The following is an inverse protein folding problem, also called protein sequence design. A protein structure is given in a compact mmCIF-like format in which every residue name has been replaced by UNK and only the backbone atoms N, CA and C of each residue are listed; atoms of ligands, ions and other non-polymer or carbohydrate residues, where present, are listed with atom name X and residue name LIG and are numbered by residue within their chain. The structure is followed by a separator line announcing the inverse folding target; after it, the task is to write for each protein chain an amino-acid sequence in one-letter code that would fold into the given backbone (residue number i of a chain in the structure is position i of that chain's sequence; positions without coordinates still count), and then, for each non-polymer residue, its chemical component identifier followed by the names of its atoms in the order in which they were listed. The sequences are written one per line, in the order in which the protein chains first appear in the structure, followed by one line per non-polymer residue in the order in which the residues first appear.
data_IF_699665477322
#
_entry.id   IF_699665477322
#
_cell.length_a   1.000
_cell.length_b   1.000
_cell.length_c   1.000
_cell.angle_alpha   90.00
_cell.angle_beta   90.00
_cell.angle_gamma   90.00
#
_symmetry.space_group_name_H-M   'P 1'
#
loop_
_entity.id
_entity.type
_entity.pdbx_description
1 polymer ?
#
# COMPACT_ATOMS: atom_id res chain seq x y z
N UNK A 1 14.43 -6.43 8.61
CA UNK A 1 14.96 -6.91 7.78
C UNK A 1 14.19 -7.80 6.94
N UNK A 2 13.80 -8.85 7.66
CA UNK A 2 12.56 -9.90 7.27
C UNK A 2 11.41 -9.14 6.26
N UNK A 3 10.75 -8.32 7.35
CA UNK A 3 9.59 -7.53 6.68
C UNK A 3 9.68 -6.74 5.60
N UNK A 4 11.36 -5.96 5.62
CA UNK A 4 11.59 -5.53 4.01
C UNK A 4 11.79 -6.61 2.84
N UNK A 5 12.40 -7.76 3.47
CA UNK A 5 12.45 -8.68 2.00
C UNK A 5 10.89 -8.98 1.84
N UNK A 6 10.14 -9.42 2.42
CA UNK A 6 8.55 -9.64 2.26
C UNK A 6 7.42 -8.10 1.36
N UNK A 7 8.03 -7.27 1.80
CA UNK A 7 7.63 -6.16 0.82
C UNK A 7 7.88 -6.47 -0.51
N UNK A 8 9.49 -6.44 -0.90
CA UNK A 8 9.93 -6.32 -2.29
C UNK A 8 9.61 -7.79 -2.94
N UNK A 9 9.62 -9.02 -2.26
CA UNK A 9 8.67 -10.64 -2.68
C UNK A 9 7.76 -10.03 -3.13
N UNK A 10 6.85 -9.31 -2.33
CA UNK A 10 5.54 -9.43 -2.68
C UNK A 10 5.12 -8.17 -4.03
N UNK A 11 6.10 -6.95 -3.98
CA UNK A 11 6.27 -5.99 -4.88
C UNK A 11 6.45 -6.43 -6.16
N UNK A 12 7.27 -7.54 -6.40
CA UNK A 12 7.58 -8.28 -7.56
C UNK A 12 6.17 -9.53 -7.73
N UNK A 13 5.61 -9.69 -7.11
CA UNK A 13 4.89 -11.09 -7.08
C UNK A 13 3.73 -10.22 -7.79
N UNK A 14 3.17 -8.84 -7.27
CA UNK A 14 2.44 -8.24 -7.76
C UNK A 14 2.58 -7.80 -9.27
N UNK A 15 3.24 -7.46 -9.85
CA UNK A 15 3.59 -7.54 -11.51
C UNK A 15 3.63 -8.93 -12.37
N UNK A 16 3.43 -9.88 -11.83
CA UNK A 16 2.79 -10.99 -12.37
C UNK A 16 1.57 -11.88 -12.31
N UNK A 17 0.76 -10.84 -11.42
CA UNK A 17 -0.20 -11.27 -11.39
C UNK A 17 -1.24 -10.98 -12.31
N UNK A 18 -2.40 -11.81 -12.82
CA UNK A 18 -3.46 -10.90 -13.73
C UNK A 18 -4.66 -11.25 -13.23
N UNK A 19 -4.69 -11.79 -12.39
CA UNK A 19 -6.60 -12.10 -11.77
C UNK A 19 -6.65 -11.09 -10.86
N UNK A 20 -7.91 -10.33 -10.67
CA UNK A 20 -7.72 -8.96 -9.70
C UNK A 20 -8.20 -9.49 -8.21
N UNK A 21 -8.73 -10.03 -8.20
CA UNK A 21 -9.21 -10.68 -6.26
C UNK A 21 -7.40 -11.30 -6.07
N UNK A 22 -6.30 -11.79 -6.67
CA UNK A 22 -5.23 -11.90 -6.51
C UNK A 22 -4.26 -11.01 -6.19
N UNK A 23 -4.44 -9.89 -7.28
CA UNK A 23 -4.00 -8.41 -7.02
C UNK A 23 -4.56 -7.71 -5.53
N UNK A 24 -5.80 -7.87 -5.41
CA UNK A 24 -6.10 -7.25 -4.29
C UNK A 24 -5.55 -8.17 -3.15
N UNK A 25 -5.46 -9.53 -2.53
CA UNK A 25 -5.18 -10.08 -1.63
C UNK A 25 -3.33 -9.82 -1.55
N UNK A 26 -2.90 -9.91 -2.64
CA UNK A 26 -1.56 -9.34 -2.64
C UNK A 26 -1.34 -7.27 -2.10
N UNK A 27 -1.92 -6.93 -2.34
CA UNK A 27 -2.27 -5.54 -1.96
C UNK A 27 -2.44 -5.52 -0.44
N UNK A 28 -3.37 -6.59 -0.08
CA UNK A 28 -3.46 -6.51 1.49
C UNK A 28 -2.36 -6.87 2.27
N UNK A 29 -1.75 -8.00 2.02
CA UNK A 29 -1.10 -8.21 2.26
C UNK A 29 0.60 -7.27 2.35
N UNK A 30 0.88 -6.36 1.22
CA UNK A 30 1.96 -5.32 0.92
C UNK A 30 1.48 -3.70 1.86
N UNK A 31 0.10 -4.13 2.03
CA UNK A 31 -0.37 -2.80 2.94
C UNK A 31 -0.09 -3.31 4.61
N UNK A 32 -0.22 -4.49 4.90
CA UNK A 32 -0.23 -5.18 6.21
C UNK A 32 1.70 -4.68 6.37
N UNK A 33 2.60 -5.24 5.36
CA UNK A 33 3.88 -5.16 5.71
C UNK A 33 4.44 -3.85 5.92
N UNK A 34 4.10 -2.23 5.03
CA UNK A 34 4.26 -1.56 4.99
C UNK A 34 3.87 -0.99 6.35
N UNK A 35 2.65 -1.02 6.79
CA UNK A 35 2.33 -0.16 8.20
C UNK A 35 3.00 -0.71 9.21
N UNK A 36 3.11 -1.81 9.48
CA UNK A 36 4.17 -2.82 10.42
C UNK A 36 5.56 -1.70 9.92
N UNK A 37 6.24 -1.66 9.19
CA UNK A 37 7.59 -1.15 8.99
C UNK A 37 7.31 0.40 9.47
N UNK A 38 6.35 1.30 8.82
CA UNK A 38 5.78 2.69 9.52
C UNK A 38 5.45 2.82 10.51
N UNK A 39 5.46 2.35 11.73
CA UNK A 39 5.29 1.85 13.04
C UNK A 39 6.43 1.78 13.44
N UNK A 40 7.32 1.02 12.41
CA UNK A 40 8.88 0.91 13.18
C UNK A 40 9.08 2.25 13.49
N UNK A 41 9.44 2.65 12.18
CA UNK A 41 10.05 4.09 12.36
C UNK A 41 9.48 5.17 12.73
N UNK A 42 8.24 5.47 12.79
CA UNK A 42 7.74 6.57 13.28
C UNK A 42 6.95 6.21 14.70
N UNK A 43 7.91 6.78 16.22
CA UNK A 43 7.51 6.45 17.28
C UNK A 43 5.77 6.88 17.80
N UNK A 44 4.86 7.29 16.89
CA UNK A 44 3.46 7.82 16.69
C UNK A 44 2.94 7.05 15.89
N UNK A 45 2.37 5.90 16.30
CA UNK A 45 1.50 5.26 15.48
C UNK A 45 0.02 5.17 15.15
N UNK A 46 -0.28 6.75 15.40
CA UNK A 46 -1.51 7.18 13.94
C UNK A 46 -1.26 7.10 12.54
N UNK A 47 0.01 7.49 12.11
CA UNK A 47 -0.03 7.57 10.78
C UNK A 47 0.03 6.29 10.28
N UNK A 48 0.68 5.56 11.22
CA UNK A 48 0.56 3.71 10.26
C UNK A 48 -0.97 3.23 10.01
N UNK A 49 -1.73 3.70 11.43
CA UNK A 49 -3.59 3.27 11.41
C UNK A 49 -4.61 4.36 10.17
N UNK A 50 -3.52 5.32 10.15
CA UNK A 50 -4.69 5.86 8.90
C UNK A 50 -4.21 5.43 7.70
N UNK A 51 -3.19 4.98 7.64
CA UNK A 51 -3.08 4.60 6.48
C UNK A 51 -3.50 3.60 6.20
N UNK A 52 -3.60 2.49 7.03
CA UNK A 52 -4.18 0.76 6.66
C UNK A 52 -5.69 1.05 6.69
N UNK A 53 -6.59 2.34 7.53
CA UNK A 53 -7.41 1.92 7.18
C UNK A 53 -8.20 2.66 5.79
N UNK A 54 -7.14 3.55 5.30
CA UNK A 54 -7.74 4.36 3.98
C UNK A 54 -7.72 3.32 2.98
N UNK A 55 -6.49 2.13 2.77
CA UNK A 55 -5.90 1.59 1.82
C UNK A 55 -6.96 0.17 2.12
N UNK A 56 -7.46 -0.33 3.14
CA UNK A 56 -8.68 -1.49 3.31
C UNK A 56 -9.83 -1.04 2.77
N UNK A 57 -10.25 0.14 3.11
CA UNK A 57 -11.47 0.72 2.85
C UNK A 57 -11.52 0.91 1.05
N UNK A 58 -10.55 1.33 0.16
CA UNK A 58 -10.28 1.45 -1.07
C UNK A 58 -9.93 -0.29 -1.85
N UNK A 59 -9.93 -0.95 -0.82
CA UNK A 59 -9.65 -2.74 -1.50
C UNK A 59 -10.81 -3.25 -1.45
N UNK A 60 -11.86 -3.09 -0.51
CA UNK A 60 -13.18 -3.71 -0.50
C UNK A 60 -13.72 -3.54 -1.30
N UNK A 61 -13.76 -1.70 -1.54
CA UNK A 61 -14.68 -1.02 -2.64
C UNK A 61 -14.31 -1.92 -3.91
N UNK A 62 -12.80 -2.08 -4.66
CA UNK A 62 -12.92 -2.72 -5.31
C UNK A 62 -13.03 -4.50 -5.71
N UNK A 63 -12.85 -4.44 -4.45
CA UNK A 63 -13.23 -6.23 -4.28
C UNK A 63 -14.75 -6.66 -4.68
N UNK A 64 -15.63 -5.84 -4.25
CA UNK A 64 -17.09 -5.41 -4.78
C UNK A 64 -17.41 -5.65 -6.13
N UNK A 65 -16.83 -4.56 -6.51
CA UNK A 65 -16.99 -4.40 -8.12
C UNK A 65 -16.53 -5.29 -8.97
N UNK A 66 -15.29 -5.96 -8.59
CA UNK A 66 -14.91 -7.30 -9.15
C UNK A 66 -15.48 -8.26 -9.29
N UNK A 67 -16.06 -8.77 -7.93
CA UNK A 67 -17.24 -9.88 -7.83
C UNK A 67 -18.16 -9.79 -8.76
N UNK A 68 -18.57 -8.35 -9.07
CA UNK A 68 -20.17 -7.83 -10.06
C UNK A 68 -19.21 -8.15 -11.33
N UNK A 69 -17.86 -8.08 -11.59
CA UNK A 69 -17.76 -8.26 -12.87
C UNK A 69 -17.24 -9.38 -13.62
N UNK A 70 -16.71 -10.15 -12.95
CA UNK A 70 -15.73 -11.45 -13.51
C UNK A 70 -16.29 -13.10 -13.34
N UNK A 71 -16.80 -13.22 -13.80
CA UNK A 71 -16.78 -15.13 -14.11
C UNK A 71 -15.65 -15.33 -14.20
N UNK A 72 -15.25 -16.01 -13.06
CA UNK A 72 -13.97 -17.38 -12.59
C UNK A 72 -13.44 -17.40 -14.09
N UNK A 73 -12.29 -16.69 -14.52
CA UNK A 73 -10.99 -17.09 -15.32
C UNK A 73 -9.67 -17.73 -14.50
N UNK A 74 -9.85 -19.08 -14.60
CA UNK A 74 -8.64 -19.41 -14.03
C UNK A 74 -7.24 -19.17 -14.02
N UNK A 75 -6.83 -19.14 -13.30
CA UNK A 75 -5.27 -18.21 -12.98
C UNK A 75 -4.12 -19.05 -14.00
N UNK A 76 -3.90 -18.32 -15.10
CA UNK A 76 -2.56 -18.53 -15.42
C UNK A 76 -1.67 -18.37 -15.60
N UNK A 77 -0.90 -18.17 -14.34
CA UNK A 77 0.57 -17.83 -14.14
C UNK A 77 1.53 -18.03 -15.43
N UNK A 78 1.66 -17.60 -15.61
CA UNK A 78 3.07 -17.71 -17.16
C UNK A 78 4.39 -18.85 -16.33
N UNK A 79 4.55 -19.89 -15.96
CA UNK A 79 5.81 -20.47 -16.40
C UNK A 79 6.99 -19.84 -15.74
N UNK A 80 7.43 -18.76 -16.58
CA UNK A 80 8.51 -18.01 -16.86
C UNK A 80 8.54 -16.48 -15.65
N UNK A 81 7.27 -16.37 -15.35
CA UNK A 81 6.90 -16.08 -14.23
C UNK A 81 7.45 -16.63 -12.94
N UNK A 82 7.26 -17.46 -12.90
CA UNK A 82 7.57 -18.41 -11.92
C UNK A 82 8.90 -18.75 -11.51
N UNK A 83 9.80 -18.65 -12.62
CA UNK A 83 11.07 -18.90 -12.53
C UNK A 83 11.83 -17.62 -12.42
N UNK A 84 11.27 -16.68 -12.80
CA UNK A 84 11.99 -15.24 -12.15
C UNK A 84 11.57 -14.81 -10.66
N UNK A 85 10.19 -15.11 -10.07
CA UNK A 85 10.23 -15.23 -8.95
C UNK A 85 10.89 -16.40 -7.96
N UNK A 86 11.98 -17.30 -8.47
CA UNK A 86 12.49 -18.49 -7.68
C UNK A 86 13.79 -17.82 -7.66
N UNK A 87 14.36 -17.26 -8.82
CA UNK A 87 15.00 -16.39 -8.90
C UNK A 87 15.57 -15.28 -7.81
N UNK A 88 14.21 -14.10 -7.90
CA UNK A 88 14.37 -13.18 -7.11
C UNK A 88 14.68 -13.44 -5.35
N UNK A 89 13.96 -14.58 -5.23
CA UNK A 89 13.68 -14.94 -3.94
C UNK A 89 15.32 -15.74 -3.27
N UNK A 90 16.22 -16.20 -3.90
CA UNK A 90 17.36 -16.52 -4.13
C UNK A 90 18.39 -15.90 -4.18
N UNK A 91 18.20 -14.09 -4.72
CA UNK A 91 18.92 -12.93 -4.85
C UNK A 91 19.16 -12.67 -3.60
N UNK A 92 17.83 -12.13 -2.74
CA UNK A 92 17.41 -11.52 -1.61
C UNK A 92 17.82 -12.51 -0.38
N UNK A 93 17.76 -13.98 -0.51
CA UNK A 93 18.29 -14.50 0.50
C UNK A 93 19.82 -14.31 1.00
N UNK A 94 20.45 -14.47 -0.02
CA UNK A 94 21.73 -14.18 0.12
C UNK A 94 22.23 -12.79 0.01
N UNK A 95 21.90 -12.25 -0.11
CA UNK A 95 21.70 -10.65 0.13
C UNK A 95 21.72 -10.52 1.52
N UNK A 96 20.44 -11.16 2.40
CA UNK A 96 20.52 -10.67 3.94
C UNK A 96 21.36 -11.23 4.37
N UNK A 97 21.46 -12.50 4.11
CA UNK A 97 22.97 -13.52 4.87
C UNK A 97 24.09 -12.77 4.44
N UNK A 98 24.77 -12.00 3.47
CA UNK A 98 26.10 -11.47 3.24
C UNK A 98 25.76 -9.94 4.23
N UNK A 99 24.58 -9.15 4.25
CA UNK A 99 24.32 -7.84 4.98
C UNK A 99 24.11 -8.32 6.44
N UNK A 100 24.26 -9.52 6.70
CA UNK A 100 24.04 -9.59 8.20
C UNK A 100 25.72 -9.95 8.89
N UNK A 101 26.51 -10.47 7.60
CA UNK A 101 27.84 -10.90 8.25
C UNK A 101 28.82 -9.21 8.24
N UNK A 102 28.13 -8.49 7.49
CA UNK A 102 28.54 -6.59 7.47
C UNK A 102 28.39 -5.97 8.72
N UNK A 103 27.05 -6.07 9.16
CA UNK A 103 26.40 -5.26 9.52
C UNK A 103 26.44 -5.16 10.98
N UNK A 104 26.85 -6.24 12.03
CA UNK A 104 27.17 -6.42 13.31
C UNK A 104 28.19 -5.14 14.10
N UNK A 105 28.78 -4.31 13.73
CA UNK A 105 29.60 -3.93 14.03
C UNK A 105 29.66 -2.18 13.91
N UNK A 106 28.55 -1.84 12.38
CA UNK A 106 28.13 -0.78 12.23
C UNK A 106 26.84 0.07 12.90
N UNK A 107 25.73 -1.42 12.74
CA UNK A 107 24.29 -0.74 12.85
C UNK A 107 24.07 0.01 14.22
N UNK A 108 24.93 -0.70 14.99
CA UNK A 108 24.62 0.13 16.89
C UNK A 108 25.02 1.38 16.72
N UNK A 109 25.76 2.05 16.26
CA UNK A 109 26.10 3.47 16.20
C UNK A 109 25.33 4.40 15.20
N UNK A 110 24.83 3.59 14.41
CA UNK A 110 23.88 4.38 13.29
C UNK A 110 22.29 4.64 13.86
N UNK A 111 21.75 3.53 14.78
CA UNK A 111 20.67 3.19 15.63
C UNK A 111 20.87 4.52 16.58
N UNK A 112 21.45 4.73 17.10
CA UNK A 112 21.50 5.72 18.43
C UNK A 112 21.60 7.35 17.89
N UNK A 113 22.22 7.20 16.51
CA UNK A 113 22.43 8.70 16.11
C UNK A 113 21.15 8.87 15.83
N UNK A 114 20.56 8.26 14.79
CA UNK A 114 18.79 8.15 13.88
C UNK A 114 17.89 8.01 15.34
N UNK A 115 18.20 7.60 16.29
CA UNK A 115 16.86 7.64 17.44
C UNK A 115 17.34 9.26 18.52
N UNK A 116 18.29 9.41 18.10
CA UNK A 116 18.46 10.83 19.26
C UNK A 116 17.82 12.03 18.58
N UNK A 117 18.05 11.92 16.64
CA UNK A 117 17.52 12.49 15.92
C UNK A 117 16.08 12.83 15.96
N UNK A 118 15.66 11.64 15.73
CA UNK A 118 14.22 11.54 15.69
C UNK A 118 13.33 11.40 16.97
N UNK A 119 14.24 11.52 19.03
CA UNK A 119 13.49 11.49 19.75
C UNK A 119 13.34 13.11 19.81
N UNK A 120 14.01 13.97 19.58
CA UNK A 120 14.28 15.63 19.67
C UNK A 120 12.80 16.22 18.32
N UNK A 121 12.41 15.45 17.59
CA UNK A 121 11.91 16.74 16.33
C UNK A 121 10.45 15.59 16.46
N UNK A 122 10.27 14.73 16.85
CA UNK A 122 8.67 14.30 17.30
C UNK A 122 8.13 14.61 18.40
N UNK A 123 7.84 15.95 18.90
CA UNK A 123 6.76 16.84 19.20
C UNK A 123 6.20 17.15 18.00
N UNK A 124 5.96 17.00 16.96
CA UNK A 124 4.99 17.73 16.03
C UNK A 124 3.51 17.36 16.05
N UNK A 125 2.83 17.80 17.15
CA UNK A 125 1.86 17.47 17.48
C UNK A 125 0.77 17.83 15.63
N UNK A 126 0.04 16.18 15.36
CA UNK A 126 -0.35 16.58 13.79
C UNK A 126 -1.00 17.63 13.52
N UNK A 127 -2.04 18.30 14.69
CA UNK A 127 -2.55 19.53 14.77
C UNK A 127 -2.06 20.79 14.38
N UNK A 128 -0.89 20.34 14.76
CA UNK A 128 0.24 21.59 14.34
C UNK A 128 0.59 21.76 13.48
N UNK A 129 0.76 20.53 12.59
CA UNK A 129 1.43 20.48 11.11
C UNK A 129 0.18 21.36 10.61
N UNK A 130 -1.14 20.62 10.65
CA UNK A 130 -2.34 20.92 9.83
C UNK A 130 -2.47 22.68 9.95
N UNK A 131 -2.13 23.27 10.79
CA UNK A 131 -2.92 24.79 11.12
C UNK A 131 -2.02 25.27 10.64
N UNK A 132 -0.55 25.13 11.50
CA UNK A 132 0.30 26.20 11.24
C UNK A 132 1.29 26.25 10.13
N UNK A 133 1.51 25.65 9.22
CA UNK A 133 1.97 25.70 8.20
C UNK A 133 1.93 25.29 6.97
N UNK A 134 -0.09 24.72 6.97
CA UNK A 134 -0.14 23.94 6.00
C UNK A 134 -1.89 24.70 5.42
N UNK A 135 -2.20 25.62 5.97
CA UNK A 135 -3.64 25.95 5.72
C UNK A 135 -3.84 26.01 3.96
N UNK A 136 -2.90 26.60 3.23
CA UNK A 136 -3.50 26.33 1.91
C UNK A 136 -3.68 24.92 1.33
N UNK A 137 -2.51 24.28 1.40
CA UNK A 137 -2.56 23.12 1.11
C UNK A 137 -4.11 22.52 1.69
N UNK A 138 -4.28 22.63 2.66
CA UNK A 138 -5.48 21.75 3.24
C UNK A 138 -7.03 22.53 2.43
N UNK A 139 -6.77 24.10 2.18
CA UNK A 139 -8.10 24.33 1.18
C UNK A 139 -8.09 23.63 -0.27
N UNK A 140 -6.46 23.44 -0.52
CA UNK A 140 -6.68 22.73 -1.81
C UNK A 140 -6.94 21.47 -2.14
N UNK A 141 -7.03 20.49 -1.03
CA UNK A 141 -7.58 18.87 -0.77
C UNK A 141 -8.85 19.11 -0.73
N UNK A 142 -9.58 19.97 -0.15
CA UNK A 142 -11.17 20.18 0.23
C UNK A 142 -11.34 20.41 -1.34
N UNK A 143 -10.33 21.42 -2.02
CA UNK A 143 -11.41 21.25 -3.24
C UNK A 143 -11.12 20.53 -4.02
N UNK A 144 -10.27 19.85 -4.15
CA UNK A 144 -10.18 18.07 -4.82
C UNK A 144 -11.18 17.10 -4.71
N UNK A 145 -11.35 17.19 -3.17
CA UNK A 145 -12.45 16.48 -2.63
C UNK A 145 -13.73 16.70 -3.47
N UNK A 146 -14.45 17.77 -3.69
CA UNK A 146 -15.59 18.44 -3.48
C UNK A 146 -15.61 18.28 -5.18
N UNK A 147 -14.61 18.44 -6.04
CA UNK A 147 -14.19 18.38 -7.52
C UNK A 147 -14.86 17.06 -7.92
N UNK A 148 -13.89 15.97 -7.45
CA UNK A 148 -13.75 14.63 -7.81
C UNK A 148 -15.88 14.06 -7.22
N UNK A 149 -16.76 14.44 -6.03
CA UNK A 149 -17.94 14.50 -6.05
C UNK A 149 -19.02 14.93 -7.23
N UNK A 150 -18.43 16.12 -7.68
CA UNK A 150 -19.31 16.80 -8.73
C UNK A 150 -19.07 15.60 -9.95
N UNK A 151 -17.86 15.17 -10.31
CA UNK A 151 -17.50 14.86 -11.46
C UNK A 151 -18.05 12.90 -11.20
N UNK A 152 -17.99 12.48 -10.42
CA UNK A 152 -18.53 11.57 -10.33
C UNK A 152 -20.10 11.24 -10.52
N UNK A 153 -20.62 12.52 -9.72
CA UNK A 153 -22.32 12.33 -9.94
C UNK A 153 -22.70 12.53 -11.23
N UNK A 154 -21.96 13.40 -11.89
CA UNK A 154 -21.94 13.75 -13.61
C UNK A 154 -21.85 12.47 -14.46
N UNK A 155 -20.96 11.69 -14.20
CA UNK A 155 -20.31 10.31 -14.91
C UNK A 155 -21.61 9.41 -14.47
N UNK A 156 -22.01 9.14 -13.10
CA UNK A 156 -23.40 8.49 -13.36
C UNK A 156 -24.43 8.93 -14.11
N UNK A 157 -24.82 9.90 -14.22
CA UNK A 157 -26.24 10.52 -14.90
C UNK A 157 -26.50 9.81 -15.87
N UNK A 158 -25.75 9.52 -17.13
CA UNK A 158 -25.61 9.16 -18.31
C UNK A 158 -25.68 7.18 -18.00
N UNK A 159 -25.90 6.78 -17.21
CA UNK A 159 -25.79 5.14 -17.46
C UNK A 159 -27.71 5.19 -16.73
N UNK A 160 -28.90 5.78 -17.75
CA UNK A 160 -30.21 4.97 -17.55
C UNK A 160 -30.42 4.24 -18.62
N UNK A 161 -29.69 2.84 -18.94
CA UNK A 161 -29.80 1.58 -19.05
C UNK A 161 -30.44 0.83 -17.99
N UNK A 162 -31.47 -0.12 -17.58
CA UNK A 162 -32.07 -0.40 -16.10
C UNK A 162 -30.93 -2.15 -16.41
N UNK A 163 -30.16 -2.12 -15.51
CA UNK A 163 -29.42 -3.22 -15.43
C UNK A 163 -29.86 -4.74 -15.49
N UNK A 164 -31.44 -4.87 -16.02
CA UNK A 164 -32.17 -5.73 -16.07
C UNK A 164 -32.93 -5.52 -17.63
N UNK A 165 -32.90 -6.13 -18.83
CA UNK A 165 -33.98 -6.34 -20.09
C UNK A 165 -35.09 -7.07 -19.17
N UNK A 166 -36.09 -6.33 -19.04
CA UNK A 166 -37.47 -7.36 -18.90
C UNK A 166 -37.65 -8.20 -20.32
N UNK A 167 -37.39 -9.38 -19.87
CA UNK A 167 -37.93 -10.98 -21.14
C UNK A 167 -39.25 -10.14 -20.64
N UNK A 168 -39.93 -10.12 -22.17
CA UNK A 168 -41.40 -10.06 -23.07
C UNK A 168 -40.70 -10.88 -24.57
#
# INVERSE_FOLDING_TARGET
MIIMNLIITNSVLFMFMFNPINMGILMLIQTINSCLILNSLLNYPWLSYITFMVVIGGLMIIFIYMCILSWNSKMKVKPMAFIMIIMFMMFNFNMTIYMKFVNLNNMIMFKSKIMNLMMNNYKINLINFFFMNSMMMTILMINLLIMMLIIINKMNKNFKKPLRKMFY
#
